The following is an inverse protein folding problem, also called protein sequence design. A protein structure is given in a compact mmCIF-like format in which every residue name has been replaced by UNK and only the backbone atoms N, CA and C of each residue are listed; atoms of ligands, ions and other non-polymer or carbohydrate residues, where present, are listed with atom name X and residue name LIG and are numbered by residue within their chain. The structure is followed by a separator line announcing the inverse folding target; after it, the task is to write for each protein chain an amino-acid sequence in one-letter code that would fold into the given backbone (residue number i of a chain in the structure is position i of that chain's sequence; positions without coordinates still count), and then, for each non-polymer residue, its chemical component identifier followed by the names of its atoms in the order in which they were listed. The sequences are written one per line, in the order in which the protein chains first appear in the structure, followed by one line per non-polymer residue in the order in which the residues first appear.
data_IF_102823857007
#
_entry.id   IF_102823857007
#
_cell.length_a   1.000
_cell.length_b   1.000
_cell.length_c   1.000
_cell.angle_alpha   90.00
_cell.angle_beta   90.00
_cell.angle_gamma   90.00
#
_symmetry.space_group_name_H-M   'P 1'
#
loop_
_entity.id
_entity.type
_entity.pdbx_description
1 polymer ?
#
# COMPACT_ATOMS: atom_id res chain seq x y z
N UNK A 1 -21.35 -11.51 15.50
CA UNK A 1 -21.00 -10.74 14.44
C UNK A 1 -22.15 -10.77 12.78
N UNK A 2 -22.41 -10.26 12.61
CA UNK A 2 -23.12 -10.17 11.60
C UNK A 2 -22.21 -11.03 10.32
N UNK A 3 -22.98 -12.10 9.60
CA UNK A 3 -21.86 -12.52 8.83
C UNK A 3 -21.68 -11.75 7.49
N UNK A 4 -22.55 -10.71 7.16
CA UNK A 4 -22.46 -9.94 6.18
C UNK A 4 -21.45 -8.40 6.34
N UNK A 5 -20.92 -8.55 7.63
CA UNK A 5 -20.22 -7.09 8.16
C UNK A 5 -18.95 -7.02 7.67
N UNK A 6 -18.20 -8.37 7.61
CA UNK A 6 -16.45 -8.83 7.13
C UNK A 6 -16.49 -8.46 5.91
N UNK A 7 -17.61 -8.79 4.90
CA UNK A 7 -17.63 -8.14 3.80
C UNK A 7 -17.92 -6.82 3.03
N UNK A 8 -18.91 -6.25 3.93
CA UNK A 8 -18.86 -4.64 3.51
C UNK A 8 -18.12 -4.34 4.16
N UNK A 9 -17.29 -4.37 4.90
CA UNK A 9 -15.89 -3.91 5.28
C UNK A 9 -14.73 -3.75 4.18
N UNK A 10 -14.62 -5.08 3.82
CA UNK A 10 -13.72 -5.70 2.73
C UNK A 10 -14.16 -4.52 1.22
N UNK A 11 -15.55 -4.16 1.29
CA UNK A 11 -15.93 -4.05 -0.10
C UNK A 11 -16.02 -2.17 -0.28
N UNK A 12 -15.81 -2.05 0.74
CA UNK A 12 -15.72 -0.42 1.50
C UNK A 12 -14.54 -0.07 1.53
N UNK A 13 -13.78 -0.97 2.05
CA UNK A 13 -12.11 -0.50 2.95
C UNK A 13 -11.11 -0.68 1.10
N UNK A 14 -11.41 -1.75 0.32
CA UNK A 14 -10.82 -2.16 -0.39
C UNK A 14 -10.60 -1.31 -1.64
N UNK A 15 -11.39 -0.72 -1.81
CA UNK A 15 -11.56 0.35 -2.87
C UNK A 15 -11.29 1.69 -2.56
N UNK A 16 -11.72 1.83 -1.36
CA UNK A 16 -11.02 3.46 -1.02
C UNK A 16 -9.29 3.24 -0.50
N UNK A 17 -8.41 1.98 -0.14
CA UNK A 17 -7.25 1.96 -0.18
C UNK A 17 -6.73 1.71 -2.12
N UNK A 18 -7.79 1.02 -2.57
CA UNK A 18 -7.09 1.61 -4.31
C UNK A 18 -7.06 2.76 -4.59
N UNK A 19 -8.33 3.63 -4.36
CA UNK A 19 -8.05 4.81 -3.99
C UNK A 19 -7.07 5.68 -3.60
N UNK A 20 -6.60 5.61 -2.98
CA UNK A 20 -5.60 6.21 -2.03
C UNK A 20 -4.09 5.72 -2.61
N UNK A 21 -3.81 4.56 -2.53
CA UNK A 21 -2.77 4.19 -3.34
C UNK A 21 -2.51 4.86 -4.73
N UNK A 22 -3.84 5.07 -5.58
CA UNK A 22 -3.45 5.74 -7.23
C UNK A 22 -3.52 6.98 -6.67
N UNK A 23 -3.59 7.60 -5.68
CA UNK A 23 -3.95 8.58 -5.29
C UNK A 23 -2.08 9.40 -4.70
N UNK A 24 -1.53 8.72 -3.93
CA UNK A 24 -0.10 8.40 -3.64
C UNK A 24 0.38 8.69 -4.86
N UNK A 25 0.40 7.60 -5.42
CA UNK A 25 1.30 6.98 -7.16
C UNK A 25 1.23 8.34 -8.07
N UNK A 26 -0.36 8.86 -8.52
CA UNK A 26 -0.29 9.64 -9.79
C UNK A 26 -0.42 11.07 -9.39
N UNK A 27 -1.04 11.31 -7.98
CA UNK A 27 -0.82 12.63 -7.49
C UNK A 27 0.30 13.18 -6.41
N UNK A 28 1.20 12.34 -6.02
CA UNK A 28 2.03 13.06 -5.42
C UNK A 28 3.09 12.26 -5.72
N UNK A 29 3.32 11.43 -5.91
CA UNK A 29 4.97 10.53 -6.75
C UNK A 29 5.41 11.39 -8.29
N UNK A 30 3.74 10.95 -9.09
CA UNK A 30 4.22 11.23 -10.14
C UNK A 30 4.00 13.05 -11.07
N UNK A 31 3.11 14.11 -10.00
CA UNK A 31 2.68 14.77 -10.56
C UNK A 31 3.88 16.04 -10.25
N UNK A 32 3.73 16.84 -11.18
CA UNK A 32 4.77 17.79 -11.52
C UNK A 32 5.88 18.87 -10.15
N UNK A 33 3.64 19.06 -9.76
CA UNK A 33 3.97 20.27 -8.91
C UNK A 33 4.69 19.79 -7.60
N UNK A 34 4.69 18.49 -6.76
CA UNK A 34 5.77 17.42 -6.08
C UNK A 34 6.96 17.81 -6.26
N UNK A 35 7.11 17.42 -7.69
CA UNK A 35 8.67 17.38 -8.22
C UNK A 35 9.20 18.50 -7.96
N UNK A 36 8.72 19.58 -8.16
CA UNK A 36 9.22 21.13 -8.03
C UNK A 36 9.47 21.45 -6.75
N UNK A 37 8.77 21.54 -5.95
CA UNK A 37 8.84 21.52 -4.67
C UNK A 37 9.71 20.67 -3.52
N UNK A 38 9.93 19.39 -4.36
CA UNK A 38 10.65 18.73 -3.71
C UNK A 38 12.42 18.92 -4.41
N UNK A 39 12.67 19.43 -5.28
CA UNK A 39 13.92 20.02 -6.07
C UNK A 39 14.40 20.95 -5.20
N UNK A 40 13.38 22.19 -4.77
CA UNK A 40 14.29 23.20 -4.23
C UNK A 40 14.19 23.37 -2.86
N UNK A 41 13.48 21.97 -1.95
CA UNK A 41 13.12 21.70 -0.57
C UNK A 41 13.24 20.47 -0.25
N UNK A 42 14.25 19.55 -0.52
CA UNK A 42 14.53 18.03 -0.51
C UNK A 42 14.35 17.60 0.95
N UNK A 43 14.81 18.21 2.16
CA UNK A 43 14.73 18.05 3.66
C UNK A 43 13.29 17.94 3.57
N UNK A 44 12.34 18.46 3.30
CA UNK A 44 10.53 18.52 3.44
C UNK A 44 10.21 16.95 4.03
N UNK A 45 9.81 16.59 5.08
CA UNK A 45 9.12 15.32 5.46
C UNK A 45 8.08 14.58 4.22
N UNK A 46 7.69 15.48 3.40
CA UNK A 46 6.73 14.58 2.29
C UNK A 46 7.51 14.31 1.30
N UNK A 47 8.60 15.27 0.69
CA UNK A 47 9.67 14.41 -0.07
C UNK A 47 10.31 13.38 0.34
N UNK A 48 10.94 13.36 1.80
CA UNK A 48 11.11 12.28 2.70
C UNK A 48 10.28 10.56 2.27
N UNK A 49 9.12 11.28 2.53
CA UNK A 49 8.15 10.07 2.21
C UNK A 49 7.79 9.64 0.70
N UNK A 50 8.11 10.90 0.15
CA UNK A 50 7.78 10.59 -1.65
C UNK A 50 9.27 9.85 -2.10
N UNK A 51 10.35 10.29 -1.54
CA UNK A 51 11.37 9.65 -2.15
C UNK A 51 11.57 7.93 -1.33
N UNK A 52 11.00 7.87 -0.34
CA UNK A 52 11.35 6.40 0.42
C UNK A 52 9.99 5.63 -0.15
N UNK A 53 9.31 6.09 -0.69
CA UNK A 53 7.81 5.72 -0.84
C UNK A 53 8.61 4.99 -2.45
N UNK A 54 8.77 6.02 -3.16
CA UNK A 54 9.68 5.47 -4.41
C UNK A 54 10.68 4.75 -4.50
N UNK A 55 11.45 4.50 -3.24
CA UNK A 55 12.38 3.48 -3.04
C UNK A 55 12.17 1.81 -2.93
N UNK A 56 11.10 2.11 -2.01
CA UNK A 56 10.26 0.80 -1.48
C UNK A 56 8.92 0.44 -3.06
N UNK A 57 9.25 0.89 -3.40
CA UNK A 57 8.25 0.59 -4.97
C UNK A 57 9.47 0.11 -6.42
N UNK A 58 10.53 0.45 -6.56
CA UNK A 58 11.53 0.41 -7.23
C UNK A 58 11.99 -0.51 -6.98
N UNK A 59 12.35 -0.88 -5.49
CA UNK A 59 13.34 -2.31 -5.40
C UNK A 59 12.41 -3.14 -5.06
N UNK A 60 10.74 -2.93 -5.12
CA UNK A 60 9.77 -4.24 -5.04
C UNK A 60 9.68 -4.34 -3.15
N UNK A 61 10.04 -3.50 -2.23
CA UNK A 61 10.02 -3.44 -1.07
C UNK A 61 8.45 -4.19 -1.09
N UNK A 62 7.29 -3.65 -1.45
CA UNK A 62 5.98 -3.56 -0.75
C UNK A 62 5.53 -4.89 -1.69
N UNK A 63 5.79 -4.86 -2.80
CA UNK A 63 5.65 -6.29 -3.73
C UNK A 63 6.22 -7.70 -3.10
N UNK A 64 7.33 -8.04 -2.69
CA UNK A 64 8.10 -9.10 -1.94
C UNK A 64 7.36 -9.17 -0.98
N UNK A 65 7.00 -7.60 0.12
CA UNK A 65 6.13 -8.15 1.45
C UNK A 65 4.94 -8.89 1.28
N UNK A 66 4.28 -8.27 0.41
CA UNK A 66 3.05 -9.10 0.04
C UNK A 66 2.87 -10.09 -0.28
N UNK A 67 3.94 -10.74 -1.36
CA UNK A 67 3.86 -11.52 -1.95
C UNK A 67 4.46 -12.48 -0.79
N UNK A 68 5.51 -12.47 0.10
CA UNK A 68 5.71 -13.18 1.32
C UNK A 68 4.76 -13.33 2.08
N UNK A 69 3.62 -12.46 2.70
CA UNK A 69 2.79 -12.41 3.35
C UNK A 69 1.28 -13.20 2.82
N UNK A 70 1.26 -12.99 1.65
CA UNK A 70 0.34 -14.46 1.09
C UNK A 70 0.74 -15.19 1.09
N UNK A 71 2.00 -16.27 0.86
CA UNK A 71 2.20 -16.96 0.37
C UNK A 71 2.17 -17.86 1.97
N UNK A 72 3.01 -16.82 3.04
CA UNK A 72 2.56 -17.91 4.75
C UNK A 72 1.42 -17.61 4.71
N UNK A 73 0.51 -16.59 4.85
CA UNK A 73 -1.22 -16.66 4.92
C UNK A 73 -1.89 -17.84 4.27
N UNK A 74 -1.48 -18.12 2.49
CA UNK A 74 -2.10 -19.60 2.21
C UNK A 74 -1.97 -20.86 2.72
N UNK A 75 -0.85 -21.11 4.01
CA UNK A 75 -0.05 -22.16 4.31
C UNK A 75 -0.74 -22.17 6.10
N UNK A 76 -0.54 -21.07 6.46
CA UNK A 76 -1.26 -20.81 8.03
C UNK A 76 -2.84 -20.75 8.57
N UNK A 77 -3.35 -21.79 9.03
CA UNK A 77 -4.62 -21.64 9.51
C UNK A 77 -5.22 -20.48 10.35
N UNK A 78 -6.38 -20.14 10.28
CA UNK A 78 -7.39 -19.26 11.33
C UNK A 78 -6.70 -17.98 11.38
N UNK A 79 -6.30 -17.19 12.92
CA UNK A 79 -6.54 -16.03 12.79
C UNK A 79 -5.33 -15.16 11.88
N UNK A 80 -4.02 -16.35 12.17
CA UNK A 80 -2.60 -15.96 11.72
C UNK A 80 -3.11 -15.24 10.18
N UNK A 81 -3.34 -16.55 9.13
CA UNK A 81 -3.37 -16.60 8.31
C UNK A 81 -4.48 -15.25 7.88
N UNK A 82 -5.32 -14.90 8.20
CA UNK A 82 -6.44 -13.89 8.25
C UNK A 82 -5.85 -12.38 8.27
N UNK A 83 -4.89 -12.19 9.35
CA UNK A 83 -4.15 -10.56 9.19
C UNK A 83 -3.27 -11.06 7.75
N UNK A 84 -2.23 -11.95 7.73
CA UNK A 84 -1.48 -12.12 6.75
C UNK A 84 -1.56 -12.32 5.90
N UNK A 85 -3.10 -12.14 4.75
CA UNK A 85 -4.32 -11.98 4.26
C UNK A 85 -4.36 -10.43 4.22
N UNK A 86 -4.47 -10.10 5.23
CA UNK A 86 -4.33 -8.20 5.07
C UNK A 86 -3.51 -7.21 4.46
N UNK A 87 -2.36 -7.79 5.46
CA UNK A 87 -1.04 -7.63 4.73
C UNK A 87 -0.84 -7.43 3.70
N UNK A 88 -0.94 -8.55 2.96
CA UNK A 88 -0.57 -9.02 1.52
C UNK A 88 -1.65 -8.36 0.43
N UNK A 89 -2.96 -7.40 1.17
CA UNK A 89 -3.80 -6.65 0.79
C UNK A 89 -3.28 -5.51 0.61
N UNK A 90 -3.07 -4.73 2.36
CA UNK A 90 -2.03 -3.29 2.47
C UNK A 90 -0.86 -3.11 1.74
N UNK A 91 0.20 -4.04 1.82
CA UNK A 91 1.28 -3.77 0.86
C UNK A 91 1.53 -4.05 -1.03
N UNK A 92 0.38 -5.25 -1.38
CA UNK A 92 0.41 -5.41 -2.47
C UNK A 92 -0.64 -4.46 -3.49
N UNK A 93 -1.52 -3.66 -3.01
CA UNK A 93 -2.22 -2.68 -3.74
C UNK A 93 -1.26 -1.38 -3.62
N UNK A 94 -0.75 -0.63 -3.07
CA UNK A 94 0.28 0.44 -3.18
C UNK A 94 1.46 -0.44 -4.26
N UNK A 95 1.23 -1.61 -4.14
CA UNK A 95 3.00 -2.04 -5.23
C UNK A 95 2.54 -2.17 -6.67
N UNK A 96 1.16 -2.16 -7.07
CA UNK A 96 0.69 -2.39 -8.46
C UNK A 96 1.28 -0.97 -9.32
#
# INVERSE_FOLDING_TARGET
MSRRLPVIVLLVLLPLWLAASYGARYGFMEDGQWVGICVDEASRWECQVRSNLGLMIHFKVLGWTALGAALIGFVVPGRAGWWLAVLALVFGVPAL
#
